data_IF_560668325595
#
_entry.id   IF_560668325595
#
_cell.length_a   1.000
_cell.length_b   1.000
_cell.length_c   1.000
_cell.angle_alpha   90.00
_cell.angle_beta   90.00
_cell.angle_gamma   90.00
#
_symmetry.space_group_name_H-M   'P 1'
#
loop_
_entity.id
_entity.type
_entity.pdbx_description
1 polymer ?
#
# COMPACT_ATOMS: atom_id res chain seq x y z
N UNK A 1 10.68 27.07 20.11
CA UNK A 1 10.62 25.64 19.35
C UNK A 1 9.32 24.65 19.93
N UNK A 2 8.09 25.20 19.38
CA UNK A 2 7.15 24.01 19.68
C UNK A 2 7.36 22.72 19.26
N UNK A 3 7.32 21.48 20.43
CA UNK A 3 7.76 20.34 20.10
C UNK A 3 6.72 19.68 18.98
N UNK A 4 6.70 19.55 17.87
CA UNK A 4 5.79 19.13 16.92
C UNK A 4 5.77 17.56 17.60
N UNK A 5 3.79 17.83 18.26
CA UNK A 5 3.41 16.51 19.10
C UNK A 5 3.83 15.61 18.07
N UNK A 6 4.04 14.45 19.06
CA UNK A 6 4.36 13.26 18.03
C UNK A 6 3.35 12.50 17.34
N UNK A 7 2.58 12.26 16.19
CA UNK A 7 1.63 11.86 15.59
C UNK A 7 1.15 10.05 16.07
N UNK A 8 1.95 9.91 17.07
CA UNK A 8 2.63 8.31 17.67
C UNK A 8 1.34 8.81 18.96
N UNK A 9 1.32 9.70 19.22
CA UNK A 9 1.07 10.31 20.78
C UNK A 9 1.98 10.20 21.67
N UNK A 10 1.54 9.02 23.03
CA UNK A 10 2.56 9.20 24.26
C UNK A 10 3.69 8.40 23.64
N UNK A 11 3.32 7.47 22.75
CA UNK A 11 4.88 6.27 22.11
C UNK A 11 5.38 6.83 21.59
N UNK A 12 6.68 6.50 21.75
CA UNK A 12 7.94 6.71 21.74
C UNK A 12 7.80 5.97 20.26
N UNK A 13 8.72 6.53 19.42
CA UNK A 13 9.24 6.44 17.93
C UNK A 13 9.81 4.83 18.29
N UNK A 14 11.04 4.72 19.09
CA UNK A 14 11.78 3.26 19.46
C UNK A 14 10.60 2.18 19.66
N UNK A 15 9.55 2.83 20.73
CA UNK A 15 8.51 1.59 21.41
C UNK A 15 7.77 0.97 20.25
N UNK A 16 7.57 2.32 19.32
CA UNK A 16 6.45 1.71 18.18
C UNK A 16 7.09 0.74 16.86
N UNK A 17 8.31 0.94 16.76
CA UNK A 17 9.23 0.11 15.77
C UNK A 17 9.29 -0.96 16.71
N UNK A 18 9.65 -1.32 17.91
CA UNK A 18 9.62 -2.48 18.18
C UNK A 18 8.89 -2.92 18.89
N UNK A 19 7.31 -2.69 19.15
CA UNK A 19 6.47 -3.59 19.53
C UNK A 19 5.42 -3.38 18.92
N UNK A 20 4.84 -2.33 17.73
CA UNK A 20 3.86 -2.75 16.76
C UNK A 20 3.91 -2.66 15.54
N UNK A 21 4.95 -1.90 14.82
CA UNK A 21 5.39 -1.97 13.44
C UNK A 21 5.26 -3.55 12.80
N UNK A 22 4.57 -3.56 11.79
CA UNK A 22 4.38 -4.94 10.97
C UNK A 22 4.08 -6.54 12.13
N UNK A 23 3.41 -5.82 13.49
CA UNK A 23 3.71 -6.95 14.60
C UNK A 23 2.06 -6.73 14.96
N UNK A 24 1.19 -5.66 15.77
CA UNK A 24 0.03 -5.53 16.11
C UNK A 24 -0.78 -4.05 15.75
N UNK A 25 -2.03 -3.86 15.77
CA UNK A 25 -2.82 -2.94 15.93
C UNK A 25 -2.22 -1.66 16.89
N UNK A 26 -2.58 -0.41 16.51
CA UNK A 26 -2.72 0.40 17.70
C UNK A 26 -3.53 2.00 17.39
N UNK A 27 -4.64 1.76 18.15
CA UNK A 27 -5.43 2.70 18.16
C UNK A 27 -4.27 4.21 18.69
N UNK A 28 -4.76 5.38 18.50
CA UNK A 28 -3.66 6.76 18.58
C UNK A 28 -4.94 7.81 18.47
N UNK A 29 -5.75 7.87 20.33
CA UNK A 29 -6.53 8.94 19.99
C UNK A 29 -6.06 10.37 20.31
N UNK A 30 -6.40 11.08 19.26
CA UNK A 30 -6.11 12.71 19.35
C UNK A 30 -4.55 12.58 18.54
N UNK A 31 -3.96 11.66 17.75
CA UNK A 31 -2.83 11.71 16.89
C UNK A 31 -2.30 13.28 16.12
N UNK A 32 -3.89 13.81 15.84
CA UNK A 32 -3.45 15.05 15.57
C UNK A 32 -4.75 15.62 15.85
N UNK A 33 -4.08 16.49 17.42
CA UNK A 33 -5.18 17.36 17.83
C UNK A 33 -6.08 18.76 16.93
N UNK A 34 -7.24 18.75 17.06
CA UNK A 34 -7.90 19.61 16.30
C UNK A 34 -8.21 19.23 15.06
N UNK A 35 -7.81 18.50 14.00
CA UNK A 35 -7.91 18.11 12.63
C UNK A 35 -8.68 18.50 12.47
N UNK A 36 -8.26 19.39 11.26
CA UNK A 36 -9.33 20.22 10.18
C UNK A 36 -9.03 19.04 8.59
N UNK A 37 -9.98 18.28 8.23
CA UNK A 37 -9.38 17.75 6.92
C UNK A 37 -8.97 18.76 5.90
N UNK A 38 -8.09 18.41 5.27
CA UNK A 38 -7.63 19.30 3.84
C UNK A 38 -8.95 19.34 2.62
N UNK A 39 -9.57 18.52 2.98
CA UNK A 39 -10.40 17.84 1.95
C UNK A 39 -12.02 17.79 2.31
N UNK A 40 -12.81 17.61 1.59
CA UNK A 40 -13.77 17.09 1.91
C UNK A 40 -14.72 16.21 0.85
N UNK A 41 -15.74 15.81 0.99
CA UNK A 41 -16.51 14.63 0.45
C UNK A 41 -17.35 15.63 -1.10
N UNK A 42 -17.02 16.72 -1.09
CA UNK A 42 -17.66 17.16 -2.51
C UNK A 42 -16.41 17.50 -3.36
N UNK A 43 -15.52 18.08 -2.80
CA UNK A 43 -14.04 17.97 -3.44
C UNK A 43 -13.69 16.37 -3.96
N UNK A 44 -13.92 15.68 -2.72
CA UNK A 44 -12.85 14.22 -3.11
C UNK A 44 -14.03 13.56 -4.74
N UNK A 45 -15.43 13.89 -5.00
CA UNK A 45 -16.22 13.47 -5.66
C UNK A 45 -16.09 14.41 -6.88
N UNK A 46 -15.85 15.82 -6.96
CA UNK A 46 -15.23 16.76 -7.87
C UNK A 46 -13.84 15.76 -8.80
N UNK A 47 -12.75 15.30 -7.81
CA UNK A 47 -11.18 14.87 -8.29
C UNK A 47 -12.28 13.22 -9.31
N UNK A 48 -13.09 12.62 -8.58
CA UNK A 48 -13.30 11.25 -9.51
C UNK A 48 -14.73 11.45 -10.38
N UNK A 49 -14.58 12.66 -11.26
CA UNK A 49 -14.93 13.00 -12.22
C UNK A 49 -13.79 13.26 -13.09
N UNK A 50 -12.41 13.43 -13.31
CA UNK A 50 -11.03 13.67 -14.02
C UNK A 50 -10.61 11.89 -14.21
N UNK A 51 -10.32 11.68 -15.45
CA UNK A 51 -10.14 10.39 -15.88
C UNK A 51 -8.59 10.64 -15.72
N UNK A 52 -7.79 11.03 -15.06
CA UNK A 52 -6.46 10.71 -14.66
C UNK A 52 -6.16 10.23 -12.61
N UNK A 53 -7.97 10.30 -12.31
CA UNK A 53 -7.88 10.29 -10.82
C UNK A 53 -8.32 8.59 -10.71
N UNK A 54 -7.63 8.07 -10.04
CA UNK A 54 -7.93 6.72 -9.87
C UNK A 54 -9.09 6.48 -8.44
N UNK A 55 -10.40 6.44 -8.92
CA UNK A 55 -11.64 6.66 -8.12
C UNK A 55 -12.28 5.18 -7.99
N UNK A 56 -13.07 5.00 -6.99
CA UNK A 56 -13.91 3.72 -6.66
C UNK A 56 -15.00 4.33 -5.84
N UNK A 57 -16.37 3.40 -6.35
CA UNK A 57 -17.35 3.73 -5.34
C UNK A 57 -17.61 2.37 -5.12
N UNK A 58 -18.20 2.03 -3.95
CA UNK A 58 -18.71 1.17 -3.31
C UNK A 58 -20.44 1.12 -2.99
N UNK A 59 -21.21 0.47 -3.39
CA UNK A 59 -22.35 0.86 -2.84
C UNK A 59 -23.29 -0.38 -2.31
N UNK A 60 -23.92 -0.46 -1.26
CA UNK A 60 -24.92 -1.63 -0.71
C UNK A 60 -24.20 -2.39 0.28
N UNK A 61 -25.21 -2.96 0.87
CA UNK A 61 -24.37 -4.28 1.86
C UNK A 61 -23.88 -5.31 1.24
N UNK A 62 -24.26 -5.49 -0.48
CA UNK A 62 -23.79 -6.58 -1.08
C UNK A 62 -22.39 -5.72 -1.53
N UNK A 63 -21.61 -5.00 -1.42
CA UNK A 63 -20.24 -4.38 -1.43
C UNK A 63 -20.42 -3.99 -3.05
N UNK A 64 -21.45 -3.63 -3.53
CA UNK A 64 -21.33 -3.33 -5.31
C UNK A 64 -20.22 -2.10 -5.68
N UNK A 65 -19.23 -2.60 -6.39
CA UNK A 65 -18.11 -2.08 -6.95
C UNK A 65 -18.22 -1.52 -8.11
N UNK A 66 -18.15 0.12 -8.32
CA UNK A 66 -17.76 0.60 -9.26
C UNK A 66 -16.38 1.41 -10.09
N UNK A 67 -15.81 1.57 -10.67
CA UNK A 67 -14.80 2.06 -10.91
C UNK A 67 -14.62 3.42 -11.72
N UNK A 68 -14.14 4.63 -11.23
CA UNK A 68 -13.95 5.88 -12.37
C UNK A 68 -13.61 5.97 -13.71
N UNK A 69 -13.60 7.24 -14.25
CA UNK A 69 -14.11 8.31 -13.62
C UNK A 69 -15.43 8.21 -13.90
N UNK A 70 -16.19 9.01 -13.00
CA UNK A 70 -17.83 8.66 -12.56
C UNK A 70 -18.19 10.34 -13.32
N UNK A 71 -19.69 10.64 -13.71
CA UNK A 71 -20.38 11.53 -14.17
C UNK A 71 -21.09 12.35 -12.88
N UNK A 72 -21.65 13.68 -12.88
CA UNK A 72 -22.43 14.21 -11.91
C UNK A 72 -23.61 13.28 -11.94
N UNK A 73 -24.03 12.69 -12.61
CA UNK A 73 -25.56 12.31 -13.20
C UNK A 73 -25.55 10.78 -12.00
N UNK A 74 -24.24 10.06 -11.67
CA UNK A 74 -23.77 9.13 -10.96
C UNK A 74 -23.87 9.58 -9.46
N UNK A 75 -23.29 10.57 -9.16
CA UNK A 75 -23.36 11.01 -7.84
C UNK A 75 -24.82 11.70 -7.41
N UNK A 76 -25.60 12.28 -8.30
CA UNK A 76 -26.94 12.96 -7.78
C UNK A 76 -27.96 11.57 -7.39
N UNK A 77 -27.85 10.98 -8.04
CA UNK A 77 -28.15 8.99 -8.03
C UNK A 77 -28.01 7.67 -6.92
N UNK A 78 -26.95 8.55 -5.94
CA UNK A 78 -26.64 7.78 -4.82
C UNK A 78 -27.62 7.43 -3.66
N UNK A 79 -27.73 6.27 -3.08
CA UNK A 79 -28.52 6.62 -2.20
C UNK A 79 -28.04 7.03 -1.37
N UNK A 80 -29.19 6.94 0.02
CA UNK A 80 -29.05 8.56 1.08
C UNK A 80 -28.05 8.16 2.01
N UNK A 81 -27.81 6.29 1.61
CA UNK A 81 -26.86 5.67 3.03
C UNK A 81 -25.97 4.33 2.05
N UNK A 82 -25.58 3.95 3.03
CA UNK A 82 -24.64 2.73 2.63
C UNK A 82 -23.82 2.61 1.43
N UNK A 83 -22.99 3.83 1.31
CA UNK A 83 -21.85 3.90 0.03
C UNK A 83 -21.12 4.84 0.23
N UNK A 84 -19.73 4.40 -0.21
CA UNK A 84 -18.43 4.82 -0.29
C UNK A 84 -17.74 4.98 -1.36
N UNK A 85 -17.09 6.45 -1.67
CA UNK A 85 -16.19 6.83 -2.52
C UNK A 85 -14.52 6.75 -1.93
N UNK A 86 -13.99 6.40 -2.74
CA UNK A 86 -12.40 6.15 -2.46
C UNK A 86 -11.97 6.83 -3.84
N UNK A 87 -10.85 7.55 -3.31
CA UNK A 87 -9.64 8.56 -4.33
C UNK A 87 -8.24 8.20 -3.66
N UNK A 88 -7.74 7.22 -4.74
CA UNK A 88 -6.67 7.08 -4.66
C UNK A 88 -5.59 8.21 -5.11
N UNK A 89 -4.25 8.21 -3.94
CA UNK A 89 -3.17 9.00 -3.85
C UNK A 89 -3.91 10.41 -4.73
N UNK A 90 -4.43 10.98 -3.37
CA UNK A 90 -4.92 12.25 -2.92
C UNK A 90 -3.86 13.13 -3.13
N UNK A 91 -2.70 12.67 -2.42
CA UNK A 91 -1.16 13.71 -1.63
C UNK A 91 -0.78 14.16 -3.05
N UNK A 92 -0.88 13.42 -4.29
CA UNK A 92 -0.67 13.71 -5.90
C UNK A 92 -1.02 14.72 -6.50
N UNK A 93 -2.41 15.39 -5.75
CA UNK A 93 -3.26 16.47 -6.64
C UNK A 93 -3.96 17.30 -5.48
N UNK A 94 -3.75 17.48 -3.78
CA UNK A 94 -3.44 18.46 -3.20
C UNK A 94 -2.98 18.29 -2.34
N UNK A 95 -2.07 19.72 -2.06
CA UNK A 95 -0.58 19.54 -1.71
C UNK A 95 -0.57 20.14 0.34
N UNK A 96 -2.37 20.34 0.30
CA UNK A 96 -2.28 20.09 1.80
C UNK A 96 -2.21 18.53 2.71
N UNK A 97 -3.07 17.67 1.63
CA UNK A 97 -3.01 16.06 2.07
C UNK A 97 -1.72 15.69 2.08
N UNK A 98 -0.52 16.13 0.47
CA UNK A 98 0.73 15.59 0.37
C UNK A 98 1.60 15.95 1.83
N UNK A 99 0.92 17.47 2.52
CA UNK A 99 1.79 17.44 4.04
C UNK A 99 1.28 16.68 5.20
N UNK A 100 0.37 15.80 5.12
CA UNK A 100 0.41 15.22 6.23
C UNK A 100 1.58 13.84 5.64
N UNK A 101 2.01 13.53 4.90
CA UNK A 101 3.39 12.36 4.79
C UNK A 101 4.40 12.90 5.41
N UNK A 102 4.51 13.97 5.62
CA UNK A 102 5.68 15.11 6.59
C UNK A 102 5.60 14.33 8.26
N UNK A 103 4.61 13.77 8.39
CA UNK A 103 3.86 13.60 10.26
C UNK A 103 4.50 12.26 10.49
N UNK A 104 5.20 11.23 8.70
CA UNK A 104 5.86 9.64 8.88
C UNK A 104 7.00 9.92 8.74
N UNK A 105 7.82 10.78 8.86
CA UNK A 105 9.53 11.10 8.68
C UNK A 105 9.72 10.06 9.59
N UNK A 106 9.57 9.48 11.08
CA UNK A 106 10.02 8.41 11.66
C UNK A 106 9.78 6.91 10.96
N UNK A 107 9.50 6.94 9.59
CA UNK A 107 9.55 5.61 9.00
C UNK A 107 10.46 5.90 7.52
N UNK A 108 10.83 4.95 7.00
CA UNK A 108 11.47 5.03 5.78
C UNK A 108 10.90 6.39 4.73
N UNK A 109 10.92 7.37 3.94
CA UNK A 109 10.34 7.81 2.79
C UNK A 109 10.50 6.60 1.85
N UNK A 110 11.13 6.20 1.69
CA UNK A 110 10.67 4.46 0.47
C UNK A 110 9.76 3.76 1.10
N UNK A 111 9.56 3.77 1.84
CA UNK A 111 8.13 2.65 2.24
C UNK A 111 7.12 3.56 2.27
N UNK A 112 6.68 4.44 1.94
CA UNK A 112 5.52 5.36 1.83
C UNK A 112 4.74 5.21 0.38
N UNK A 113 3.64 4.71 0.16
CA UNK A 113 2.90 4.65 -0.55
C UNK A 113 2.45 5.56 -1.27
N UNK A 114 1.03 6.40 -0.77
CA UNK A 114 0.04 6.90 -1.09
C UNK A 114 -0.61 7.88 0.02
N UNK A 115 -1.40 8.55 -0.31
CA UNK A 115 -2.72 9.06 0.89
C UNK A 115 -3.93 8.80 -0.05
N UNK A 116 -4.73 7.65 0.32
CA UNK A 116 -6.07 7.13 -0.45
C UNK A 116 -7.12 8.13 0.30
N UNK A 117 -7.97 9.06 0.02
CA UNK A 117 -9.13 9.59 1.17
C UNK A 117 -10.60 8.93 0.25
N UNK A 118 -11.16 8.17 1.79
CA UNK A 118 -12.64 7.74 1.24
C UNK A 118 -13.75 9.34 1.93
N UNK A 119 -14.58 9.23 1.26
CA UNK A 119 -15.87 9.57 2.13
C UNK A 119 -17.04 8.81 1.76
N UNK A 120 -17.97 8.40 3.16
CA UNK A 120 -18.68 7.28 3.04
C UNK A 120 -19.71 8.32 3.82
N UNK A 121 -20.73 7.75 3.50
CA UNK A 121 -22.59 7.72 3.95
C UNK A 121 -22.80 7.00 5.09
N UNK A 122 -23.52 6.85 6.21
CA UNK A 122 -23.97 6.31 7.24
C UNK A 122 -24.12 4.58 6.97
N UNK A 123 -23.47 4.08 7.29
CA UNK A 123 -23.24 2.74 7.05
C UNK A 123 -22.69 2.39 6.03
N UNK A 124 -21.75 3.06 5.25
CA UNK A 124 -20.96 3.17 4.17
C UNK A 124 -19.74 2.35 4.64
N UNK A 125 -19.30 1.48 3.41
CA UNK A 125 -17.90 0.36 3.64
C UNK A 125 -17.56 0.15 2.76
N UNK A 126 -16.33 -0.69 2.71
CA UNK A 126 -15.93 -1.77 1.87
C UNK A 126 -15.51 -3.13 2.44
N UNK A 127 -16.87 -3.39 3.11
CA UNK A 127 -16.56 -4.73 3.78
C UNK A 127 -15.17 -5.23 4.69
N UNK A 128 -15.56 -6.40 5.39
CA UNK A 128 -14.57 -6.93 6.31
C UNK A 128 -13.11 -7.53 5.49
N UNK A 129 -12.09 -7.35 5.53
CA UNK A 129 -11.06 -7.15 4.53
C UNK A 129 -9.76 -7.79 5.42
N UNK A 130 -8.32 -7.81 4.85
CA UNK A 130 -7.22 -7.41 5.20
C UNK A 130 -6.05 -6.78 4.17
N UNK A 131 -5.08 -6.00 4.13
CA UNK A 131 -4.18 -5.71 3.31
C UNK A 131 -2.92 -6.65 3.90
N UNK A 132 -2.06 -6.73 2.57
CA UNK A 132 -0.34 -7.00 2.66
C UNK A 132 0.44 -5.75 3.24
N UNK A 133 -0.07 -4.96 3.46
CA UNK A 133 0.96 -3.52 3.51
C UNK A 133 0.31 -3.07 4.91
N UNK A 134 1.20 -2.19 5.21
CA UNK A 134 1.10 -1.63 6.95
C UNK A 134 -0.07 -0.04 6.26
N UNK A 135 -0.77 -0.06 7.20
CA UNK A 135 -1.95 1.57 6.61
C UNK A 135 -2.09 1.84 8.10
N UNK A 136 -1.80 3.33 7.83
CA UNK A 136 -2.86 4.45 9.31
C UNK A 136 -3.64 5.16 8.69
N UNK A 137 -5.38 4.88 9.27
CA UNK A 137 -6.12 5.19 9.43
C UNK A 137 -6.50 6.02 10.14
N UNK A 138 -6.39 7.62 9.39
CA UNK A 138 -6.66 9.17 10.43
C UNK A 138 -8.11 8.98 10.03
N UNK A 139 -8.82 9.04 11.06
CA UNK A 139 -10.09 9.74 10.79
C UNK A 139 -10.24 11.20 10.32
N UNK A 140 -10.77 11.53 9.20
CA UNK A 140 -11.11 13.17 8.80
C UNK A 140 -12.26 13.51 9.73
N UNK A 141 -13.28 14.00 9.27
CA UNK A 141 -14.45 14.03 9.33
C UNK A 141 -15.47 13.63 9.88
N UNK A 142 -16.27 13.56 10.56
CA UNK A 142 -17.48 12.30 11.10
C UNK A 142 -16.35 11.83 12.04
N UNK A 143 -17.76 10.19 11.99
CA UNK A 143 -17.25 9.07 12.67
C UNK A 143 -16.77 7.93 11.96
N UNK A 144 -16.09 7.01 12.44
CA UNK A 144 -15.62 5.50 11.50
C UNK A 144 -15.63 4.41 13.02
N UNK A 145 -16.99 3.25 13.19
CA UNK A 145 -16.62 2.14 13.58
C UNK A 145 -15.43 1.28 13.20
N UNK A 146 -14.40 1.63 13.35
CA UNK A 146 -13.77 0.01 13.05
C UNK A 146 -13.47 -1.24 13.99
N UNK A 147 -13.39 -2.25 13.35
CA UNK A 147 -13.40 -3.58 13.66
C UNK A 147 -12.14 -4.45 13.44
N UNK A 148 -11.35 -4.66 14.48
CA UNK A 148 -10.25 -5.36 14.37
C UNK A 148 -10.27 -7.09 14.55
N UNK A 149 -10.47 -7.80 13.66
CA UNK A 149 -10.56 -9.49 13.76
C UNK A 149 -9.08 -10.10 13.71
N UNK A 150 -8.98 -11.68 13.16
CA UNK A 150 -7.68 -12.43 13.41
C UNK A 150 -7.01 -11.66 12.64
N UNK A 151 -5.61 -12.69 12.10
CA UNK A 151 -4.59 -12.93 11.30
C UNK A 151 -5.15 -13.47 9.85
N UNK A 152 -4.87 -13.03 8.76
CA UNK A 152 -5.05 -13.82 7.85
C UNK A 152 -4.16 -13.84 6.53
N UNK A 153 -3.79 -15.15 5.81
CA UNK A 153 -3.27 -15.83 4.91
C UNK A 153 -3.36 -15.47 3.35
N UNK A 154 -2.61 -15.84 2.61
CA UNK A 154 -3.15 -16.75 1.18
C UNK A 154 -4.01 -17.79 1.39
N UNK A 155 -4.09 -18.49 2.12
CA UNK A 155 -5.30 -19.37 2.87
C UNK A 155 -6.58 -19.37 3.02
N UNK A 156 -6.65 -17.82 3.06
CA UNK A 156 -7.90 -17.55 4.21
C UNK A 156 -9.04 -17.45 3.30
N UNK A 157 -10.16 -17.88 3.75
CA UNK A 157 -11.27 -18.13 2.92
C UNK A 157 -11.82 -16.46 2.42
N UNK A 158 -11.85 -16.26 1.04
CA UNK A 158 -13.01 -15.16 0.85
C UNK A 158 -14.21 -15.79 0.22
N UNK A 159 -15.36 -14.58 0.42
CA UNK A 159 -16.56 -14.55 -0.26
C UNK A 159 -16.48 -14.75 -1.39
N UNK A 160 -17.86 -15.51 -1.59
CA UNK A 160 -17.87 -15.84 -3.03
C UNK A 160 -19.02 -15.02 -3.77
N UNK A 161 -18.76 -14.59 -5.02
CA UNK A 161 -19.37 -13.78 -5.69
C UNK A 161 -19.09 -12.55 -5.38
N UNK A 162 -18.02 -11.76 -5.04
CA UNK A 162 -17.73 -10.48 -4.81
C UNK A 162 -16.26 -10.33 -5.61
N UNK A 163 -16.66 -8.46 -6.01
CA UNK A 163 -15.51 -8.53 -6.87
C UNK A 163 -13.98 -8.11 -5.95
N UNK A 164 -14.73 -7.65 -4.83
CA UNK A 164 -13.88 -6.98 -3.21
C UNK A 164 -13.51 -8.38 -2.73
N UNK A 165 -12.11 -8.19 -2.31
CA UNK A 165 -11.51 -9.64 -1.61
C UNK A 165 -12.16 -9.50 -0.34
N UNK A 166 -13.61 -9.67 0.12
CA UNK A 166 -14.47 -9.49 1.55
C UNK A 166 -14.36 -11.19 1.92
N UNK A 167 -13.88 -11.09 3.07
CA UNK A 167 -13.92 -11.98 4.04
C UNK A 167 -14.72 -13.49 4.03
N UNK A 168 -14.63 -14.22 3.90
CA UNK A 168 -16.10 -15.11 4.50
C UNK A 168 -16.57 -15.07 5.83
N UNK A 169 -15.56 -15.04 6.38
CA UNK A 169 -16.02 -14.84 8.11
C UNK A 169 -14.62 -14.14 9.19
N UNK A 170 -15.32 -13.12 9.55
CA UNK A 170 -15.18 -12.21 10.19
C UNK A 170 -15.16 -12.28 11.61
N UNK A 171 -13.80 -12.28 12.26
CA UNK A 171 -14.28 -13.01 14.09
C UNK A 171 -13.46 -11.55 14.59
N UNK A 172 -14.60 -10.44 14.66
CA UNK A 172 -13.86 -9.48 15.32
C UNK A 172 -13.48 -9.32 17.07
N UNK A 173 -12.03 -9.43 17.39
CA UNK A 173 -11.70 -9.04 18.78
C UNK A 173 -11.76 -7.31 19.46
N UNK A 174 -11.52 -6.32 18.70
CA UNK A 174 -11.39 -5.20 19.00
C UNK A 174 -12.25 -4.31 17.88
N UNK A 175 -13.02 -3.50 19.19
CA UNK A 175 -14.01 -2.10 17.68
C UNK A 175 -13.57 -0.89 18.73
N UNK A 176 -13.43 0.39 17.99
CA UNK A 176 -13.61 1.25 18.18
C UNK A 176 -14.20 2.51 17.57
N UNK A 177 -15.01 3.65 17.93
CA UNK A 177 -15.40 4.40 17.29
C UNK A 177 -14.15 5.47 17.00
N UNK A 178 -13.90 5.99 15.78
CA UNK A 178 -12.49 7.06 15.68
C UNK A 178 -13.55 8.53 15.29
N UNK A 179 -13.46 9.43 15.94
CA UNK A 179 -13.11 10.79 15.90
C UNK A 179 -12.30 11.43 15.22
N UNK A 180 -12.45 12.39 14.83
CA UNK A 180 -11.58 13.14 13.93
C UNK A 180 -10.35 13.79 14.85
N UNK A 181 -8.84 13.52 13.96
CA UNK A 181 -8.10 13.38 14.43
C UNK A 181 -7.41 12.08 15.45
N UNK A 182 -8.33 11.52 15.48
CA UNK A 182 -7.86 9.87 16.11
C UNK A 182 -7.03 9.03 14.94
N UNK A 183 -6.49 7.99 15.15
CA UNK A 183 -5.74 7.16 14.34
C UNK A 183 -5.96 5.85 14.70
N UNK A 184 -6.01 5.05 13.69
CA UNK A 184 -5.69 3.26 13.35
C UNK A 184 -4.51 3.25 12.73
N UNK A 185 -3.05 2.60 13.45
CA UNK A 185 -2.46 2.10 12.45
C UNK A 185 -2.57 0.30 12.30
N UNK A 186 -2.75 -0.12 11.29
CA UNK A 186 -2.93 -1.87 10.99
C UNK A 186 -1.51 -2.28 10.54
N UNK A 187 -0.79 -3.57 10.83
CA UNK A 187 0.11 -4.19 10.55
C UNK A 187 -0.44 -5.12 9.14
N UNK A 188 0.41 -5.62 8.20
CA UNK A 188 -0.06 -6.22 7.41
C UNK A 188 -1.02 -7.61 7.78
N UNK A 189 -2.22 -8.13 7.40
CA UNK A 189 -2.60 -9.26 7.84
C UNK A 189 -3.66 -9.68 8.56
N UNK A 190 -3.80 -8.05 9.24
CA UNK A 190 -4.90 -8.14 10.31
C UNK A 190 -6.23 -7.85 9.41
N UNK A 191 -7.25 -8.57 9.50
CA UNK A 191 -8.59 -8.46 9.54
C UNK A 191 -8.97 -7.30 9.99
N UNK A 192 -9.86 -6.36 9.21
CA UNK A 192 -10.57 -5.04 9.73
C UNK A 192 -12.07 -4.87 8.74
N UNK A 193 -13.04 -3.91 9.94
CA UNK A 193 -14.14 -3.65 8.44
C UNK A 193 -14.17 -2.01 9.31
N UNK A 194 -14.37 -1.62 8.58
CA UNK A 194 -14.74 -0.16 8.63
C UNK A 194 -16.08 0.48 8.47
N UNK A 195 -17.05 0.86 8.91
CA UNK A 195 -18.26 1.00 9.02
C UNK A 195 -18.43 2.30 9.44
N UNK A 196 -18.72 3.89 8.57
CA UNK A 196 -19.09 5.25 8.45
C UNK A 196 -19.99 5.14 9.49
N UNK A 197 -20.30 5.83 10.82
CA UNK A 197 -21.36 6.83 11.69
C UNK A 197 -21.86 7.46 11.27
N UNK A 198 -23.12 7.91 10.63
CA UNK A 198 -23.22 9.52 9.64
C UNK A 198 -22.07 9.36 8.54
N UNK A 199 -22.05 10.61 7.96
CA UNK A 199 -21.44 11.10 7.10
C UNK A 199 -19.82 11.25 7.45
N UNK A 200 -18.44 10.72 7.26
CA UNK A 200 -17.13 10.78 7.35
C UNK A 200 -16.68 10.71 6.21
N UNK A 201 -15.06 11.03 6.68
CA UNK A 201 -14.27 11.24 5.87
C UNK A 201 -12.86 10.16 6.68
N UNK A 202 -11.67 9.50 5.53
CA UNK A 202 -10.89 8.70 5.82
C UNK A 202 -9.69 8.95 5.49
N UNK A 203 -8.61 9.22 5.55
CA UNK A 203 -7.28 9.47 4.91
C UNK A 203 -6.15 7.71 5.67
N UNK A 204 -6.35 7.59 4.57
CA UNK A 204 -5.16 5.86 4.79
C UNK A 204 -3.83 6.27 4.51
N UNK A 205 -3.05 6.34 5.33
CA UNK A 205 -1.59 6.35 4.47
C UNK A 205 -1.01 5.14 4.53
N UNK A 206 -0.77 4.89 3.40
CA UNK A 206 -0.23 3.20 2.43
C UNK A 206 1.28 3.24 2.15
N UNK A 207 1.80 2.21 3.13
CA UNK A 207 3.12 1.47 2.82
C UNK A 207 3.44 0.36 1.66
N UNK A 208 4.30 1.08 1.01
CA UNK A 208 4.57 -0.28 0.48
C UNK A 208 5.29 -1.08 0.61
N UNK A 209 4.43 -2.57 -0.11
CA UNK A 209 5.23 -3.48 0.04
C UNK A 209 4.59 -4.58 -0.62
N UNK A 210 5.42 -5.07 -1.69
CA UNK A 210 5.25 -5.05 -3.09
C UNK A 210 5.27 -7.11 -2.80
N UNK A 211 4.60 -7.60 -3.81
CA UNK A 211 4.60 -9.02 -3.80
C UNK A 211 6.28 -9.86 -4.55
N UNK A 212 6.71 -10.98 -4.00
CA UNK A 212 7.92 -11.15 -4.58
C UNK A 212 7.64 -11.30 -6.19
N UNK A 213 6.55 -11.88 -6.68
CA UNK A 213 6.41 -11.80 -8.29
C UNK A 213 6.51 -10.49 -8.93
N UNK A 214 6.08 -9.04 -8.19
CA UNK A 214 6.40 -7.49 -8.82
C UNK A 214 7.83 -7.81 -8.78
N UNK A 215 8.86 -7.96 -7.67
CA UNK A 215 9.70 -7.89 -7.49
C UNK A 215 10.74 -8.89 -8.47
N UNK A 216 10.40 -9.94 -8.55
CA UNK A 216 10.85 -10.98 -9.86
C UNK A 216 10.87 -10.11 -10.98
N UNK A 217 10.01 -9.25 -11.63
CA UNK A 217 9.39 -9.18 -12.79
C UNK A 217 10.40 -7.88 -12.96
N UNK A 218 10.12 -6.91 -12.64
CA UNK A 218 11.10 -5.50 -12.25
C UNK A 218 12.32 -6.24 -12.26
N UNK A 219 12.76 -7.03 -11.60
CA UNK A 219 14.40 -7.83 -11.49
C UNK A 219 14.66 -8.13 -12.66
N UNK A 220 14.24 -9.04 -13.38
CA UNK A 220 14.06 -9.45 -14.44
C UNK A 220 14.13 -8.76 -15.61
N UNK A 221 13.57 -7.30 -15.81
CA UNK A 221 13.57 -6.27 -16.38
C UNK A 221 14.74 -5.62 -16.43
N UNK A 222 15.73 -5.51 -15.38
CA UNK A 222 16.37 -4.93 -14.75
C UNK A 222 17.76 -5.63 -15.40
N UNK A 223 17.78 -7.21 -15.43
CA UNK A 223 18.82 -7.71 -15.65
C UNK A 223 18.95 -8.42 -16.92
N UNK A 224 17.91 -7.63 -17.70
CA UNK A 224 18.14 -7.67 -19.09
C UNK A 224 18.34 -6.41 -19.69
N UNK A 225 18.02 -5.64 -19.00
CA UNK A 225 18.65 -3.69 -19.77
C UNK A 225 19.91 -3.69 -19.49
N UNK A 226 20.21 -3.86 -18.55
CA UNK A 226 21.71 -3.74 -17.64
C UNK A 226 22.58 -4.13 -16.90
N UNK A 227 22.12 -6.08 -17.32
CA UNK A 227 22.46 -6.64 -16.16
C UNK A 227 23.88 -7.61 -16.98
N UNK A 228 24.69 -8.19 -16.12
CA UNK A 228 26.18 -8.93 -16.23
C UNK A 228 25.50 -9.45 -17.78
N UNK A 229 26.47 -9.84 -18.77
CA UNK A 229 26.34 -10.56 -19.83
C UNK A 229 25.89 -12.21 -19.91
N UNK A 230 24.56 -12.18 -21.24
CA UNK A 230 24.01 -13.49 -20.53
C UNK A 230 24.92 -14.71 -20.35
N UNK A 231 24.57 -15.55 -19.24
CA UNK A 231 24.91 -17.22 -19.11
C UNK A 231 23.79 -17.86 -19.19
N UNK A 232 24.47 -19.03 -19.83
CA UNK A 232 23.28 -19.78 -20.31
C UNK A 232 23.74 -21.48 -19.85
N UNK A 233 22.88 -21.71 -19.49
CA UNK A 233 22.05 -23.42 -19.28
C UNK A 233 23.44 -24.60 -20.29
N UNK A 234 24.14 -24.66 -19.33
CA UNK A 234 25.08 -26.02 -19.88
C UNK A 234 24.34 -27.80 -19.39
N UNK A 235 24.47 -27.97 -20.27
CA UNK A 235 23.56 -29.76 -20.44
C UNK A 235 24.23 -30.08 -19.37
N UNK A 236 23.88 -30.97 -18.43
CA UNK A 236 24.66 -32.23 -17.19
C UNK A 236 24.86 -32.85 -18.27
N UNK A 237 25.89 -34.09 -17.67
CA UNK A 237 25.95 -35.34 -17.92
C UNK A 237 24.46 -36.46 -18.94
N UNK A 238 24.41 -35.98 -19.81
CA UNK A 238 23.21 -37.59 -20.60
C UNK A 238 23.55 -38.84 -20.71
N UNK A 239 22.56 -39.50 -20.27
CA UNK A 239 22.91 -41.27 -20.44
C UNK A 239 21.52 -41.27 -21.67
N UNK A 240 22.26 -42.32 -22.55
CA UNK A 240 20.99 -43.10 -23.54
C UNK A 240 19.50 -43.09 -23.35
N UNK A 241 19.44 -43.35 -22.08
CA UNK A 241 18.07 -43.64 -21.34
C UNK A 241 17.80 -42.41 -20.70
N UNK A 242 18.34 -41.24 -20.64
CA UNK A 242 17.99 -39.34 -20.28
C UNK A 242 17.81 -38.99 -21.19
N UNK A 243 18.64 -39.05 -22.37
CA UNK A 243 18.20 -38.24 -23.85
C UNK A 243 16.79 -38.70 -24.36
N UNK A 244 16.83 -39.90 -24.40
CA UNK A 244 14.74 -40.00 -24.93
C UNK A 244 13.57 -39.74 -24.05
N UNK A 245 13.56 -39.69 -22.36
CA UNK A 245 12.96 -39.78 -21.37
C UNK A 245 11.98 -38.66 -20.63
N UNK A 246 11.62 -38.53 -19.93
CA UNK A 246 11.54 -37.17 -18.93
C UNK A 246 12.40 -36.09 -18.83
N UNK A 247 12.49 -34.80 -18.78
CA UNK A 247 13.01 -33.88 -18.14
C UNK A 247 13.68 -33.92 -17.01
N UNK A 248 15.23 -34.73 -16.79
CA UNK A 248 16.09 -35.27 -15.83
C UNK A 248 15.71 -34.02 -14.64
N UNK A 249 15.98 -34.82 -13.70
CA UNK A 249 16.00 -33.53 -12.62
C UNK A 249 17.35 -32.58 -12.60
N UNK A 250 18.28 -33.39 -13.03
CA UNK A 250 20.15 -32.84 -13.23
C UNK A 250 19.74 -31.48 -14.17
N UNK A 251 18.83 -31.49 -15.03
CA UNK A 251 18.42 -30.46 -15.67
C UNK A 251 17.71 -29.27 -14.95
N UNK A 252 16.89 -30.10 -14.07
CA UNK A 252 16.17 -28.57 -13.10
C UNK A 252 16.94 -27.89 -11.87
N UNK A 253 17.41 -28.79 -11.45
CA UNK A 253 19.07 -28.42 -10.55
C UNK A 253 19.71 -27.79 -11.01
N UNK A 254 20.30 -27.70 -12.14
CA UNK A 254 20.93 -26.82 -13.21
C UNK A 254 20.83 -25.25 -13.35
N UNK A 255 19.21 -25.26 -13.94
CA UNK A 255 18.93 -24.36 -14.14
C UNK A 255 18.40 -23.38 -13.28
N UNK A 256 17.85 -24.51 -12.05
CA UNK A 256 18.04 -23.63 -10.37
C UNK A 256 19.25 -22.70 -10.17
N UNK A 257 20.63 -23.73 -10.21
CA UNK A 257 21.89 -23.13 -9.84
C UNK A 257 22.01 -22.19 -10.82
N UNK A 258 21.64 -22.06 -12.01
CA UNK A 258 21.99 -20.97 -12.53
C UNK A 258 21.37 -19.45 -12.77
N UNK A 259 20.04 -19.59 -12.48
CA UNK A 259 19.37 -18.25 -11.62
C UNK A 259 20.14 -18.33 -10.30
N UNK A 260 19.85 -18.90 -9.34
CA UNK A 260 20.51 -18.26 -8.25
C UNK A 260 22.31 -17.70 -8.42
N UNK A 261 22.66 -18.32 -9.34
CA UNK A 261 24.02 -17.42 -9.48
C UNK A 261 24.26 -16.40 -10.19
N UNK A 262 22.81 -16.12 -10.82
CA UNK A 262 22.90 -14.95 -11.56
C UNK A 262 22.69 -13.58 -10.29
N UNK A 263 21.68 -14.08 -9.27
CA UNK A 263 21.11 -13.07 -8.57
C UNK A 263 22.31 -13.40 -7.52
N UNK A 264 23.44 -13.93 -7.50
CA UNK A 264 24.26 -14.00 -6.42
C UNK A 264 25.01 -12.34 -6.57
N UNK A 265 24.71 -11.53 -6.68
CA UNK A 265 25.72 -9.75 -6.77
C UNK A 265 24.64 -9.02 -5.97
N UNK A 266 24.78 -8.86 -4.67
CA UNK A 266 24.53 -8.31 -3.26
C UNK A 266 24.76 -6.34 -3.80
N UNK A 267 25.20 -6.18 -5.03
CA UNK A 267 25.54 -4.63 -5.38
C UNK A 267 24.50 -4.26 -6.47
N UNK A 268 24.30 -5.05 -7.65
CA UNK A 268 23.35 -5.40 -8.07
C UNK A 268 21.92 -5.30 -7.57
N UNK A 269 21.58 -6.08 -6.59
CA UNK A 269 20.38 -6.49 -6.01
C UNK A 269 19.83 -5.10 -5.07
N UNK A 270 20.98 -4.70 -4.03
CA UNK A 270 20.88 -3.21 -4.01
C UNK A 270 20.35 -2.02 -4.28
N UNK A 271 21.60 -1.91 -5.32
CA UNK A 271 21.23 -0.71 -6.49
C UNK A 271 19.80 -1.22 -7.29
N UNK A 272 19.95 -2.04 -7.76
CA UNK A 272 18.09 -2.48 -8.28
C UNK A 272 16.99 -2.21 -7.23
N UNK A 273 17.02 -2.56 -5.65
CA UNK A 273 16.34 -2.51 -4.75
C UNK A 273 16.06 -0.51 -4.48
N UNK A 274 16.91 -0.25 -4.48
CA UNK A 274 16.45 1.45 -4.30
C UNK A 274 16.20 1.83 -5.33
N UNK A 275 16.47 1.81 -6.25
CA UNK A 275 15.53 2.26 -7.92
C UNK A 275 14.31 1.76 -7.63
N UNK A 276 13.84 0.77 -7.61
CA UNK A 276 12.43 -0.28 -7.27
C UNK A 276 11.98 0.86 -6.52
N UNK A 277 12.11 0.85 -4.70
CA UNK A 277 11.38 1.03 -4.06
C UNK A 277 11.26 3.14 -3.86
N UNK A 278 11.71 3.42 -4.70
CA UNK A 278 11.89 4.63 -5.05
C UNK A 278 11.43 5.54 -6.82
N UNK A 279 10.77 4.16 -7.21
CA UNK A 279 9.83 4.29 -8.32
C UNK A 279 8.81 4.85 -8.36
N UNK A 280 8.39 5.96 -8.46
CA UNK A 280 6.95 6.67 -8.28
C UNK A 280 5.70 5.32 -9.68
N UNK A 281 4.72 5.62 -8.62
CA UNK A 281 3.56 4.92 -9.13
C UNK A 281 2.99 5.04 -10.11
N UNK A 282 2.95 6.64 -10.17
CA UNK A 282 2.06 7.49 -11.40
C UNK A 282 3.50 7.89 -11.91
N UNK A 283 4.24 7.61 -12.81
CA UNK A 283 5.18 8.10 -13.09
C UNK A 283 4.86 9.41 -13.79
N UNK A 284 4.00 9.16 -14.71
CA UNK A 284 3.66 10.41 -15.89
C UNK A 284 2.97 11.89 -15.02
N UNK A 285 2.80 12.03 -13.41
CA UNK A 285 2.33 12.47 -12.48
C UNK A 285 3.65 13.11 -11.89
N UNK A 286 4.89 12.65 -12.41
CA UNK A 286 5.80 13.35 -11.08
C UNK A 286 6.49 14.75 -11.11
N UNK A 287 6.25 15.24 -12.47
CA UNK A 287 6.66 16.07 -13.07
C UNK A 287 5.57 17.68 -12.59
N UNK A 288 4.17 17.08 -12.71
CA UNK A 288 3.01 18.10 -12.57
C UNK A 288 3.09 18.16 -10.85
N UNK A 289 3.34 16.90 -10.11
CA UNK A 289 2.77 16.90 -8.69
C UNK A 289 4.04 16.90 -8.01
N UNK A 290 5.36 17.03 -8.36
CA UNK A 290 6.41 17.32 -7.58
C UNK A 290 6.63 16.41 -6.40
N UNK A 291 5.95 15.01 -6.60
CA UNK A 291 6.08 14.02 -5.64
C UNK A 291 7.87 13.36 -5.70
N UNK A 292 8.19 13.56 -4.56
CA UNK A 292 9.82 13.02 -4.03
C UNK A 292 9.96 12.09 -4.00
N UNK A 293 10.28 10.36 -4.45
CA UNK A 293 10.34 9.50 -3.31
C UNK A 293 12.01 9.16 -3.35
N UNK A 294 12.55 9.37 -2.32
CA UNK A 294 14.15 9.34 -1.91
C UNK A 294 14.40 7.51 -1.11
N UNK A 295 15.43 7.04 -1.57
CA UNK A 295 16.41 6.45 -0.73
C UNK A 295 17.98 6.79 -0.53
N UNK A 296 18.66 6.33 0.81
CA UNK A 296 19.97 6.35 0.73
C UNK A 296 20.72 5.04 0.65
N UNK A 297 21.24 4.70 0.12
CA UNK A 297 22.40 3.17 -0.19
C UNK A 297 23.19 3.24 0.54
N UNK A 298 23.79 2.80 1.44
CA UNK A 298 25.56 2.78 1.68
C UNK A 298 26.25 1.37 1.21
N UNK A 299 27.52 1.68 0.56
CA UNK A 299 27.68 0.95 -0.48
C UNK A 299 29.07 0.45 0.42
N UNK A 300 29.36 -0.81 0.08
CA UNK A 300 30.52 -1.80 0.71
C UNK A 300 31.63 -1.05 1.41
N UNK A 301 32.42 0.70 0.59
CA UNK A 301 33.37 1.17 0.56
C UNK A 301 33.16 2.37 1.79
N UNK A 302 31.85 2.42 1.80
CA UNK A 302 31.03 3.27 3.11
C UNK A 302 31.08 4.64 2.70
N UNK A 303 31.00 4.50 1.34
CA UNK A 303 30.03 5.84 0.60
C UNK A 303 28.36 5.57 0.19
N UNK A 304 28.02 6.84 0.61
CA UNK A 304 26.53 6.54 0.29
C UNK A 304 26.12 7.24 -1.63
N UNK A 305 24.95 6.06 -2.23
CA UNK A 305 24.43 6.60 -3.16
C UNK A 305 23.09 6.96 -2.89
N UNK A 306 22.76 8.28 -3.40
CA UNK A 306 21.48 8.58 -3.04
C UNK A 306 20.27 8.27 -4.18
N UNK A 307 19.44 8.17 -4.21
CA UNK A 307 18.10 7.82 -5.00
C UNK A 307 17.09 8.57 -4.92
N UNK A 308 16.26 8.72 -6.32
CA UNK A 308 15.42 9.99 -6.39
C UNK A 308 14.56 9.69 -7.47
N UNK A 309 13.17 9.21 -7.10
CA UNK A 309 12.08 8.67 -8.30
C UNK A 309 12.85 8.10 -8.89
N UNK A 310 13.36 6.54 -8.87
CA UNK A 310 13.64 5.42 -9.24
C UNK A 310 15.24 6.02 -10.28
N UNK A 311 15.63 7.12 -9.75
CA UNK A 311 17.38 7.44 -10.61
C UNK A 311 18.18 7.63 -9.47
N UNK A 312 19.83 7.37 -9.83
CA UNK A 312 20.68 7.30 -9.10
C UNK A 312 20.86 9.04 -9.01
N UNK A 313 21.94 9.93 -7.93
CA UNK A 313 21.79 11.13 -8.23
C UNK A 313 22.88 11.09 -8.06
#
# INVERSE_FOLDING_TARGET
MDSLQSILGEISTADFLANYWQKKPLLIRGAIPNFEPPIDGDELAGMALEAEVESRLVVGSDWQLEHGPFDEERFANLPESQWTLLVQAVDLWVPEVAELLCKFDFLPSWRLDDIMVSYAEDGGSVGPHFDYYDVFLLQGAGQRRWQIGQHCDEHTALAENTVLKILADFAPTDEWVLEPGDMLYLPPQIAHHGVAVGACTTFSVGFRSPAATEMLDDLATELLSRGPAPRYLIDPPLTPESAQGPVPEAYVAQAKKLILETLDDDKLLAEWFAIFMTTPKYQMLVDETGEQRTADLRNADGSISHYENGLKQ
#
